data_IF_439299709426
#
_entry.id   IF_439299709426
#
_cell.length_a   1.000
_cell.length_b   1.000
_cell.length_c   1.000
_cell.angle_alpha   90.00
_cell.angle_beta   90.00
_cell.angle_gamma   90.00
#
_symmetry.space_group_name_H-M   'P 1'
#
loop_
_entity.id
_entity.type
_entity.pdbx_description
1 polymer ?
#
# COMPACT_ATOMS: atom_id res chain seq x y z
N UNK A 1 -14.84 -52.57 26.38
CA UNK A 1 -14.60 -52.43 24.73
C UNK A 1 -14.71 -51.17 24.24
N UNK A 2 -13.41 -51.02 23.66
CA UNK A 2 -13.05 -49.79 22.94
C UNK A 2 -13.05 -49.51 21.59
N UNK A 3 -14.80 -48.96 21.35
CA UNK A 3 -14.96 -49.08 19.93
C UNK A 3 -14.08 -47.83 19.27
N UNK A 4 -13.27 -48.64 18.18
CA UNK A 4 -12.74 -48.08 17.61
C UNK A 4 -13.52 -47.50 16.35
N UNK A 5 -13.65 -46.26 15.98
CA UNK A 5 -14.08 -45.16 15.18
C UNK A 5 -13.67 -46.15 13.82
N UNK A 6 -14.72 -46.50 13.22
CA UNK A 6 -14.19 -46.94 11.80
C UNK A 6 -13.69 -46.19 10.78
N UNK A 7 -12.78 -46.01 10.07
CA UNK A 7 -12.30 -45.23 9.23
C UNK A 7 -13.30 -44.13 8.27
N UNK A 8 -14.36 -45.13 8.04
CA UNK A 8 -15.77 -44.68 7.27
C UNK A 8 -16.19 -43.41 8.39
N UNK A 9 -16.82 -43.45 9.28
CA UNK A 9 -17.47 -42.84 10.41
C UNK A 9 -16.56 -41.52 10.33
N UNK A 10 -14.95 -41.46 10.56
CA UNK A 10 -14.28 -40.30 11.06
C UNK A 10 -14.14 -39.70 9.52
N UNK A 11 -14.04 -40.22 8.22
CA UNK A 11 -14.10 -39.78 6.86
C UNK A 11 -15.18 -38.81 6.90
N UNK A 12 -16.67 -39.11 7.03
CA UNK A 12 -17.62 -38.57 7.02
C UNK A 12 -18.10 -37.92 8.31
N UNK A 13 -17.14 -37.82 9.50
CA UNK A 13 -17.40 -36.64 10.20
C UNK A 13 -16.31 -35.72 9.95
N UNK A 14 -15.07 -35.86 9.20
CA UNK A 14 -14.08 -35.01 8.76
C UNK A 14 -15.14 -34.11 7.35
N UNK A 15 -15.56 -34.89 6.99
CA UNK A 15 -16.18 -33.90 5.67
C UNK A 15 -17.58 -33.23 5.91
N UNK A 16 -18.28 -33.87 6.97
CA UNK A 16 -18.95 -32.94 7.49
C UNK A 16 -18.76 -31.69 8.34
N UNK A 17 -17.91 -31.92 9.04
CA UNK A 17 -17.41 -30.69 9.58
C UNK A 17 -17.13 -29.50 8.76
N UNK A 18 -15.86 -30.23 8.13
CA UNK A 18 -15.41 -29.36 6.84
C UNK A 18 -16.26 -28.43 5.87
N UNK A 19 -16.97 -29.26 5.51
CA UNK A 19 -18.36 -28.74 4.62
C UNK A 19 -19.10 -27.81 5.28
N UNK A 20 -19.02 -27.15 6.60
CA UNK A 20 -20.28 -26.85 7.52
C UNK A 20 -19.29 -25.82 8.09
N UNK A 21 -17.99 -25.57 8.20
CA UNK A 21 -16.94 -24.53 8.25
C UNK A 21 -17.07 -23.71 6.70
N UNK A 22 -16.79 -24.45 5.77
CA UNK A 22 -16.82 -23.96 4.32
C UNK A 22 -18.03 -22.83 4.20
N UNK A 23 -19.13 -23.72 4.42
CA UNK A 23 -20.46 -23.04 4.23
C UNK A 23 -20.40 -21.46 4.70
N UNK A 24 -19.84 -21.83 6.20
CA UNK A 24 -20.06 -20.47 7.38
C UNK A 24 -18.97 -19.62 6.79
N UNK A 25 -17.63 -20.03 6.14
CA UNK A 25 -16.88 -19.17 5.99
C UNK A 25 -17.26 -18.59 4.24
N UNK A 26 -17.80 -19.21 3.44
CA UNK A 26 -18.06 -18.98 2.16
C UNK A 26 -19.36 -17.70 2.72
N UNK A 27 -19.78 -18.15 3.04
CA UNK A 27 -22.08 -17.08 4.06
C UNK A 27 -20.82 -15.75 4.32
N UNK A 28 -19.71 -16.14 5.17
CA UNK A 28 -19.28 -15.06 6.19
C UNK A 28 -18.28 -13.76 5.14
N UNK A 29 -18.16 -14.44 4.25
CA UNK A 29 -17.27 -14.28 2.95
C UNK A 29 -18.05 -13.04 2.27
N UNK A 30 -19.42 -13.86 1.71
CA UNK A 30 -20.26 -12.97 0.66
C UNK A 30 -20.81 -12.10 0.72
N UNK A 31 -21.40 -12.26 2.22
CA UNK A 31 -22.36 -11.24 3.46
C UNK A 31 -21.61 -10.13 3.31
N UNK A 32 -20.36 -9.79 3.40
CA UNK A 32 -19.17 -8.53 3.64
C UNK A 32 -18.87 -8.10 2.29
N UNK A 33 -19.22 -8.60 1.35
CA UNK A 33 -18.85 -7.87 -0.07
C UNK A 33 -19.76 -7.47 -1.11
N UNK A 34 -19.50 -6.62 -1.89
CA UNK A 34 -20.20 -6.08 -2.93
C UNK A 34 -21.06 -7.44 -3.39
N UNK A 35 -22.29 -7.62 -3.82
CA UNK A 35 -22.57 -8.66 -4.71
C UNK A 35 -21.64 -8.31 -6.29
N UNK A 36 -21.09 -10.10 -6.65
CA UNK A 36 -20.42 -10.29 -7.79
C UNK A 36 -21.98 -9.63 -9.19
N UNK A 37 -21.47 -8.36 -9.96
CA UNK A 37 -22.05 -8.40 -11.13
C UNK A 37 -20.93 -7.84 -12.30
N UNK A 38 -20.55 -8.26 -13.40
CA UNK A 38 -19.87 -7.62 -14.38
C UNK A 38 -20.16 -6.43 -14.80
N UNK A 39 -19.09 -5.66 -15.07
CA UNK A 39 -19.11 -4.33 -15.27
C UNK A 39 -17.59 -3.97 -15.59
N UNK A 40 -18.00 -2.32 -16.62
CA UNK A 40 -16.70 -1.80 -16.55
C UNK A 40 -15.84 -1.23 -15.31
N UNK A 41 -14.60 -1.12 -15.72
CA UNK A 41 -13.86 -0.06 -14.70
C UNK A 41 -14.23 1.23 -14.50
N UNK A 42 -14.56 1.92 -12.95
CA UNK A 42 -14.99 3.32 -12.95
C UNK A 42 -13.47 3.87 -13.55
N UNK A 43 -14.17 5.19 -13.78
CA UNK A 43 -12.86 6.36 -13.47
C UNK A 43 -12.46 6.66 -12.45
N UNK A 44 -11.22 7.17 -12.78
CA UNK A 44 -10.34 7.73 -12.02
C UNK A 44 -10.86 8.87 -11.13
N UNK A 45 -11.77 10.01 -11.52
CA UNK A 45 -12.35 10.11 -11.10
C UNK A 45 -13.63 10.11 -10.09
N UNK A 46 -14.39 9.03 -10.27
CA UNK A 46 -15.27 8.26 -9.45
C UNK A 46 -14.50 7.83 -7.81
N UNK A 47 -13.33 6.96 -8.33
CA UNK A 47 -12.62 5.94 -7.18
C UNK A 47 -12.11 6.91 -6.55
N UNK A 48 -11.44 8.67 -6.86
CA UNK A 48 -10.93 9.26 -6.01
C UNK A 48 -12.23 10.22 -4.96
N UNK A 49 -13.57 10.53 -5.74
CA UNK A 49 -14.83 10.86 -4.88
C UNK A 49 -14.94 9.57 -3.74
N UNK A 50 -14.68 8.67 -3.61
CA UNK A 50 -15.02 7.26 -2.52
C UNK A 50 -13.60 7.51 -1.37
N UNK A 51 -12.18 8.09 -1.97
CA UNK A 51 -11.44 8.30 -0.62
C UNK A 51 -12.17 9.84 -0.18
N UNK A 52 -12.70 11.04 -1.31
CA UNK A 52 -12.73 11.84 -0.70
C UNK A 52 -13.95 11.72 0.57
N UNK A 53 -14.74 11.27 -0.05
CA UNK A 53 -16.41 11.31 1.34
C UNK A 53 -15.91 10.21 2.48
N UNK A 54 -14.89 9.20 1.90
CA UNK A 54 -14.49 8.77 3.23
C UNK A 54 -13.49 9.37 4.63
N UNK A 55 -12.84 10.66 4.03
CA UNK A 55 -11.23 11.01 4.52
C UNK A 55 -11.51 11.15 5.72
N UNK A 56 -12.48 11.85 6.36
CA UNK A 56 -12.80 12.18 8.09
C UNK A 56 -12.76 11.10 8.62
N UNK A 57 -13.48 9.74 7.88
CA UNK A 57 -13.65 8.46 8.94
C UNK A 57 -12.85 7.36 8.55
N UNK A 58 -12.08 7.53 7.53
CA UNK A 58 -10.93 6.52 7.22
C UNK A 58 -10.55 6.02 8.55
N UNK A 59 -9.71 6.57 9.30
CA UNK A 59 -8.80 6.14 9.88
C UNK A 59 -9.72 5.10 10.99
N UNK A 60 -11.26 5.44 11.50
CA UNK A 60 -11.87 4.90 11.97
C UNK A 60 -12.49 3.87 11.65
N UNK A 61 -12.87 3.23 10.51
CA UNK A 61 -12.90 2.80 9.77
C UNK A 61 -12.23 1.19 9.60
N UNK A 62 -10.52 1.85 8.86
CA UNK A 62 -9.59 0.81 9.12
C UNK A 62 -8.75 0.86 9.91
N UNK A 63 -8.36 1.12 10.91
CA UNK A 63 -7.84 1.00 11.99
C UNK A 63 -8.67 -0.61 12.79
N UNK A 64 -9.54 -0.64 13.08
CA UNK A 64 -9.88 -1.59 13.87
C UNK A 64 -9.23 -3.23 12.88
N UNK A 65 -9.63 -3.28 11.92
CA UNK A 65 -9.33 -4.50 10.97
C UNK A 65 -7.67 -4.12 10.70
N UNK A 66 -7.24 -3.47 10.27
CA UNK A 66 -5.95 -3.42 10.58
C UNK A 66 -5.15 -3.66 11.93
N UNK A 67 -5.90 -3.56 13.50
CA UNK A 67 -5.60 -4.28 14.06
C UNK A 67 -5.37 -5.62 14.26
N UNK A 68 -6.50 -6.14 13.73
CA UNK A 68 -7.06 -7.54 13.89
C UNK A 68 -5.51 -7.99 12.70
N UNK A 69 -5.63 -7.81 11.70
CA UNK A 69 -4.50 -8.36 10.67
C UNK A 69 -3.38 -7.96 11.33
N UNK A 70 -3.15 -7.69 12.16
CA UNK A 70 -1.45 -7.01 12.47
C UNK A 70 -0.88 -6.20 11.75
N UNK A 71 -1.39 -5.76 10.60
CA UNK A 71 -0.97 -4.34 9.89
C UNK A 71 0.03 -3.66 10.87
N UNK A 72 -0.97 -3.00 11.47
CA UNK A 72 -0.43 -1.97 12.71
C UNK A 72 1.56 -1.90 12.56
N UNK A 73 1.26 -3.13 13.06
CA UNK A 73 2.72 -3.90 14.33
C UNK A 73 3.63 -4.14 12.75
N UNK A 74 3.40 -4.78 11.63
CA UNK A 74 4.15 -4.70 10.26
C UNK A 74 4.35 -4.02 9.85
N UNK A 75 3.25 -2.63 10.01
CA UNK A 75 3.65 -1.23 9.29
C UNK A 75 4.73 -0.77 10.14
N UNK A 76 4.40 -0.51 11.89
CA UNK A 76 5.74 0.00 12.56
C UNK A 76 7.21 -0.61 12.36
N UNK A 77 7.19 -1.84 12.02
CA UNK A 77 8.46 -2.52 12.36
C UNK A 77 9.06 -2.29 10.96
N UNK A 78 8.38 -2.42 9.75
CA UNK A 78 8.93 -2.39 8.04
C UNK A 78 9.48 -0.52 8.00
N UNK A 79 8.62 0.07 8.40
CA UNK A 79 8.67 1.66 8.27
C UNK A 79 10.04 2.27 8.93
N UNK A 80 10.19 1.33 10.27
CA UNK A 80 10.69 2.11 11.42
C UNK A 80 12.50 1.85 10.64
N UNK A 81 12.46 1.21 9.16
CA UNK A 81 13.61 0.97 8.75
C UNK A 81 13.76 2.39 7.82
N UNK A 82 12.97 3.56 7.53
CA UNK A 82 13.13 4.57 7.00
C UNK A 82 14.17 5.43 7.22
N UNK A 83 15.03 5.89 6.20
CA UNK A 83 16.02 7.20 6.53
C UNK A 83 16.08 8.25 5.67
N UNK A 84 16.78 9.47 6.13
CA UNK A 84 17.46 10.24 5.34
C UNK A 84 15.82 11.03 4.36
N UNK A 85 15.77 11.50 3.51
CA UNK A 85 14.71 12.20 2.92
C UNK A 85 13.89 11.26 3.01
N UNK A 86 12.31 11.12 3.32
CA UNK A 86 11.29 10.18 2.95
C UNK A 86 10.74 10.64 2.13
N UNK A 87 10.32 9.59 1.33
CA UNK A 87 9.07 9.69 0.60
C UNK A 87 8.02 9.02 0.57
N UNK A 88 6.88 10.06 0.83
CA UNK A 88 5.66 8.84 1.08
C UNK A 88 4.48 9.25 0.17
N UNK A 89 3.98 8.19 -0.84
CA UNK A 89 3.09 8.52 -1.92
C UNK A 89 2.02 7.67 -1.44
N UNK A 90 0.94 8.04 -1.40
CA UNK A 90 -0.45 7.60 -1.01
C UNK A 90 -0.59 7.53 0.48
N UNK A 91 -0.48 9.19 0.59
CA UNK A 91 -0.14 9.41 2.55
C UNK A 91 -1.54 8.72 3.34
N UNK A 92 -2.56 9.63 2.20
CA UNK A 92 -3.78 9.31 2.89
C UNK A 92 -3.74 10.31 3.92
N UNK A 93 -4.55 9.98 5.49
CA UNK A 93 -4.63 10.78 6.56
C UNK A 93 -3.43 10.49 7.03
N UNK A 94 -2.57 9.89 6.91
CA UNK A 94 -1.15 9.81 7.46
C UNK A 94 -0.95 8.93 8.73
N UNK A 95 -1.62 7.15 8.19
CA UNK A 95 -1.11 6.11 9.41
C UNK A 95 -0.21 6.38 9.57
N UNK A 96 0.94 5.96 8.99
CA UNK A 96 2.48 5.92 8.66
C UNK A 96 3.09 7.07 9.83
N UNK A 97 2.31 7.93 9.51
CA UNK A 97 3.60 9.40 10.75
C UNK A 97 4.35 8.73 11.97
N UNK A 98 3.83 7.71 12.80
CA UNK A 98 4.30 6.84 14.36
C UNK A 98 5.24 5.94 13.89
N UNK A 99 5.46 5.69 12.53
CA UNK A 99 6.62 4.84 12.19
C UNK A 99 7.48 5.18 11.46
N UNK A 100 7.56 6.51 11.13
CA UNK A 100 9.08 7.29 11.30
C UNK A 100 9.77 7.81 12.56
N UNK A 101 10.92 7.18 12.17
CA UNK A 101 12.16 8.58 13.36
C UNK A 101 13.35 8.49 13.00
N UNK A 102 13.67 9.67 13.46
CA UNK A 102 15.17 10.09 13.03
C UNK A 102 15.34 9.95 11.49
N UNK A 103 14.52 9.96 10.94
CA UNK A 103 14.64 10.91 9.46
C UNK A 103 15.00 12.41 9.22
N UNK A 104 15.65 12.59 8.21
CA UNK A 104 15.69 13.97 7.92
C UNK A 104 14.38 15.00 7.64
N UNK A 105 13.45 14.61 6.55
CA UNK A 105 12.42 14.98 6.40
C UNK A 105 11.05 14.16 5.74
N UNK A 106 9.81 14.41 5.77
CA UNK A 106 8.92 13.80 5.48
C UNK A 106 7.90 14.09 4.11
N UNK A 107 8.10 13.94 2.96
CA UNK A 107 7.76 14.56 1.59
C UNK A 107 6.10 13.59 1.63
N UNK A 108 5.51 14.06 2.16
CA UNK A 108 3.53 13.52 1.72
C UNK A 108 3.17 13.54 0.41
N UNK A 109 2.93 12.88 -0.79
CA UNK A 109 2.08 12.94 -1.90
C UNK A 109 0.97 12.28 -1.89
N UNK A 110 -0.55 12.85 -1.74
CA UNK A 110 -2.06 12.46 -2.03
C UNK A 110 -2.67 12.94 -3.37
N UNK A 111 -3.59 12.46 -3.79
CA UNK A 111 -3.93 13.15 -5.15
C UNK A 111 -5.56 13.33 -4.31
N UNK A 112 -5.69 13.02 -3.40
CA UNK A 112 -7.33 13.73 -2.82
C UNK A 112 -6.81 14.61 -1.70
N UNK A 113 -7.36 15.94 -2.02
CA UNK A 113 -7.60 16.94 -1.32
C UNK A 113 -7.90 17.21 0.19
N UNK A 114 -8.75 16.05 0.35
CA UNK A 114 -9.71 15.69 1.52
C UNK A 114 -8.49 14.97 1.93
N UNK A 115 -7.82 13.85 2.01
CA UNK A 115 -6.75 12.77 2.97
C UNK A 115 -5.78 13.86 2.87
N UNK A 116 -4.97 14.84 1.87
CA UNK A 116 -4.26 15.89 2.55
C UNK A 116 -4.77 16.97 3.69
N UNK A 117 -6.00 17.36 3.82
CA UNK A 117 -6.61 17.96 4.94
C UNK A 117 -6.87 17.50 6.49
N UNK A 118 -6.87 15.91 6.60
CA UNK A 118 -6.95 15.11 7.08
C UNK A 118 -5.40 15.09 7.93
N UNK A 119 -4.74 14.72 6.70
CA UNK A 119 -2.99 14.27 7.12
C UNK A 119 -2.67 15.56 7.78
N UNK A 120 -3.15 16.88 7.21
CA UNK A 120 -2.74 18.38 7.80
C UNK A 120 -3.09 18.29 9.54
N UNK A 121 -4.55 17.70 9.79
CA UNK A 121 -4.38 17.95 11.10
C UNK A 121 -4.27 16.70 11.99
N UNK A 122 -3.46 15.95 11.63
CA UNK A 122 -2.67 14.51 12.59
C UNK A 122 -1.45 15.33 12.42
N UNK A 123 -0.63 15.66 11.37
CA UNK A 123 0.28 16.33 11.24
C UNK A 123 0.56 17.47 12.34
N UNK A 124 -0.47 18.42 12.67
CA UNK A 124 -0.63 19.44 13.76
C UNK A 124 -0.95 18.42 15.17
N UNK A 125 -1.72 17.79 14.99
CA UNK A 125 -1.62 16.61 16.47
C UNK A 125 -0.64 16.49 16.94
N UNK A 126 0.04 15.26 15.93
CA UNK A 126 1.12 14.87 16.55
C UNK A 126 2.48 15.74 16.96
N UNK A 127 2.93 16.39 15.76
CA UNK A 127 4.19 17.39 15.85
C UNK A 127 5.46 16.34 15.51
N UNK A 128 5.40 16.03 15.11
CA UNK A 128 6.92 14.94 14.60
C UNK A 128 8.15 15.53 15.11
N UNK A 129 9.34 14.97 15.15
CA UNK A 129 10.82 15.84 15.32
C UNK A 129 11.30 15.61 14.23
N UNK A 130 10.37 16.06 13.16
CA UNK A 130 11.24 16.30 11.18
C UNK A 130 10.24 17.01 10.62
N UNK A 131 10.92 17.83 10.48
CA UNK A 131 9.95 18.95 8.55
C UNK A 131 8.70 17.72 8.38
N UNK A 132 7.83 18.16 7.47
CA UNK A 132 6.88 17.31 6.55
C UNK A 132 6.28 18.46 5.60
N UNK A 133 6.15 18.05 4.45
CA UNK A 133 5.88 18.65 3.42
C UNK A 133 4.38 18.18 2.33
N UNK A 134 3.60 18.74 2.62
CA UNK A 134 2.39 17.82 2.10
C UNK A 134 1.91 18.20 0.64
N UNK A 135 2.01 17.75 -0.41
CA UNK A 135 1.34 17.59 -1.40
C UNK A 135 0.47 17.44 -2.64
N UNK A 136 -0.43 18.20 -2.90
CA UNK A 136 -1.63 17.87 -3.31
C UNK A 136 -0.98 17.23 -4.68
N UNK A 137 -0.96 15.97 -5.22
CA UNK A 137 -0.41 15.64 -6.44
C UNK A 137 -0.39 14.32 -7.05
N UNK A 138 -0.15 14.17 -7.98
CA UNK A 138 -0.18 12.58 -8.51
C UNK A 138 0.66 12.23 -8.37
N UNK A 139 1.25 10.60 -7.65
CA UNK A 139 2.06 9.91 -8.19
C UNK A 139 2.70 9.45 -9.31
N UNK A 140 2.27 9.60 -10.15
CA UNK A 140 2.64 9.20 -11.22
C UNK A 140 3.32 10.10 -12.14
N UNK A 141 3.33 11.37 -11.35
CA UNK A 141 3.94 12.59 -11.67
C UNK A 141 4.24 13.71 -10.68
N UNK A 142 5.73 12.89 -10.46
CA UNK A 142 6.14 13.37 -9.26
C UNK A 142 7.07 15.02 -9.57
N UNK A 143 6.50 16.25 -8.74
CA UNK A 143 7.52 17.26 -9.32
C UNK A 143 8.86 17.87 -8.40
N UNK A 144 9.40 16.39 -8.56
CA UNK A 144 11.03 16.19 -8.20
C UNK A 144 12.51 15.99 -8.87
N UNK A 145 13.11 15.93 -8.69
CA UNK A 145 14.04 15.83 -9.47
C UNK A 145 14.90 13.94 -9.39
N UNK A 146 15.68 13.60 -10.14
CA UNK A 146 16.28 12.33 -10.13
C UNK A 146 16.53 12.41 -8.74
N UNK A 147 16.35 11.03 -8.36
CA UNK A 147 17.60 10.96 -7.22
C UNK A 147 17.37 12.02 -5.50
N UNK A 148 16.70 12.21 -5.66
CA UNK A 148 16.04 13.01 -4.52
C UNK A 148 16.02 12.54 -3.45
N UNK A 149 15.38 11.48 -3.28
CA UNK A 149 14.87 10.58 -2.23
C UNK A 149 15.98 9.16 -1.82
N UNK A 150 16.28 9.53 -0.23
CA UNK A 150 16.84 8.08 0.92
C UNK A 150 16.03 6.98 0.39
N UNK A 151 14.36 7.44 1.02
CA UNK A 151 13.47 6.35 1.21
C UNK A 151 12.34 6.64 0.83
N UNK A 152 11.59 5.91 -0.17
CA UNK A 152 10.48 6.03 -0.35
C UNK A 152 9.77 4.96 0.17
N UNK A 153 8.68 5.21 0.35
CA UNK A 153 7.02 4.68 1.11
C UNK A 153 5.90 4.43 0.53
N UNK A 154 5.45 3.12 0.52
CA UNK A 154 3.81 3.26 -0.35
C UNK A 154 3.05 2.09 0.73
N UNK A 155 1.81 2.97 1.07
CA UNK A 155 1.05 1.66 1.77
C UNK A 155 -0.17 1.35 1.43
N UNK A 156 -0.60 0.58 0.41
CA UNK A 156 -2.22 0.46 -0.20
C UNK A 156 -2.46 1.49 -1.52
N UNK A 157 -1.02 1.51 -1.51
CA UNK A 157 -1.23 2.83 -2.99
C UNK A 157 -1.15 2.14 -4.45
N UNK A 158 -0.63 1.29 -4.38
CA UNK A 158 -0.70 0.95 -5.62
C UNK A 158 -1.59 -0.14 -6.58
N UNK A 159 -2.67 -0.51 -5.38
CA UNK A 159 -4.00 -0.91 -5.89
C UNK A 159 -5.00 0.19 -5.98
N UNK A 160 -4.34 1.23 -5.78
CA UNK A 160 -5.61 2.47 -5.80
C UNK A 160 -4.92 3.73 -6.69
N UNK A 161 -3.97 3.63 -7.30
CA UNK A 161 -3.47 4.42 -8.34
C UNK A 161 -4.23 4.44 -9.73
N UNK A 162 -4.43 5.14 -10.84
CA UNK A 162 -4.61 5.20 -12.29
C UNK A 162 -3.38 4.59 -13.02
N UNK A 163 -2.40 4.59 -13.07
CA UNK A 163 -1.15 4.72 -13.49
C UNK A 163 -0.25 3.73 -12.46
N UNK A 164 -0.15 2.43 -11.88
CA UNK A 164 0.46 1.94 -11.74
C UNK A 164 2.48 1.85 -12.08
N UNK A 165 2.28 1.78 -13.43
CA UNK A 165 3.52 1.50 -13.88
C UNK A 165 4.21 2.67 -13.99
N UNK A 166 3.41 4.24 -14.24
CA UNK A 166 3.96 5.24 -14.01
C UNK A 166 4.45 5.59 -12.48
N UNK A 167 4.03 5.30 -11.79
CA UNK A 167 3.74 5.35 -10.12
C UNK A 167 5.50 5.28 -10.02
N UNK A 168 5.99 3.83 -10.42
CA UNK A 168 6.52 2.65 -10.42
C UNK A 168 7.98 3.41 -11.01
N UNK A 169 7.52 3.88 -12.32
CA UNK A 169 8.74 4.67 -12.77
C UNK A 169 8.73 5.76 -11.84
N UNK A 170 8.32 6.92 -11.86
CA UNK A 170 8.29 7.82 -10.77
C UNK A 170 9.16 7.19 -9.39
N UNK A 171 8.75 6.34 -8.67
CA UNK A 171 9.45 5.74 -7.53
C UNK A 171 11.06 5.42 -8.26
N UNK A 172 11.48 5.03 -9.12
CA UNK A 172 12.74 4.10 -9.59
C UNK A 172 13.49 5.52 -10.21
N UNK A 173 12.83 6.74 -10.81
CA UNK A 173 13.22 8.27 -10.84
C UNK A 173 13.77 8.91 -9.92
N UNK A 174 12.79 8.87 -9.14
CA UNK A 174 13.65 10.09 -7.43
C UNK A 174 13.70 9.45 -6.75
N UNK A 175 14.00 7.92 -6.30
CA UNK A 175 14.81 7.03 -5.33
C UNK A 175 16.52 6.89 -5.71
N UNK A 176 16.30 7.81 -4.83
CA UNK A 176 18.67 7.56 -4.81
C UNK A 176 19.28 5.98 -4.66
N UNK A 177 19.94 5.93 -5.90
CA UNK A 177 20.90 5.11 -5.94
C UNK A 177 20.78 3.91 -5.09
N UNK A 178 21.48 4.49 -3.93
CA UNK A 178 21.74 3.31 -2.35
C UNK A 178 20.44 3.84 -1.53
N UNK A 179 19.29 4.31 -2.38
CA UNK A 179 17.85 4.48 -1.39
C UNK A 179 17.41 2.62 -1.59
N UNK A 180 16.04 3.27 -0.13
CA UNK A 180 15.66 2.19 -0.60
C UNK A 180 13.96 2.04 -0.80
N UNK A 181 13.17 1.37 -0.95
CA UNK A 181 11.92 1.14 -1.41
C UNK A 181 11.32 0.38 -0.59
N UNK A 182 10.43 1.13 0.65
CA UNK A 182 9.45 0.17 1.40
C UNK A 182 8.30 0.04 1.21
N UNK A 183 7.10 -1.45 0.62
CA UNK A 183 5.65 -0.93 0.45
C UNK A 183 4.79 -2.12 1.38
N UNK A 184 4.07 -1.57 2.11
CA UNK A 184 2.70 -2.57 2.28
C UNK A 184 1.90 -2.78 1.11
N UNK A 185 1.44 -3.84 0.53
CA UNK A 185 0.19 -3.98 -0.65
C UNK A 185 -0.56 -4.37 -0.29
N UNK A 186 -1.74 -4.29 -0.65
CA UNK A 186 -3.15 -5.10 -1.10
C UNK A 186 -2.66 -5.49 -2.72
N UNK A 187 -2.97 -6.89 -3.24
CA UNK A 187 -2.80 -7.30 -4.35
C UNK A 187 -3.36 -8.68 -4.25
N UNK A 188 -2.98 -9.16 -5.29
CA UNK A 188 -3.49 -10.14 -5.99
C UNK A 188 -3.18 -11.33 -5.33
N UNK A 189 -3.96 -12.41 -4.79
CA UNK A 189 -4.21 -13.54 -3.84
C UNK A 189 -2.92 -14.66 -4.20
N UNK A 190 -1.65 -14.46 -3.18
CA UNK A 190 -0.69 -14.96 -4.03
C UNK A 190 -0.52 -16.89 -4.18
N UNK A 191 -1.70 -17.31 -3.20
CA UNK A 191 -1.45 -18.50 -3.26
C UNK A 191 -2.62 -19.26 -4.28
N UNK A 192 -2.12 -19.63 -5.00
CA UNK A 192 -2.56 -20.02 -6.26
C UNK A 192 -3.58 -20.58 -6.48
N UNK A 193 -3.86 -21.96 -5.71
CA UNK A 193 -5.39 -22.69 -5.53
C UNK A 193 -6.09 -22.16 -4.81
N UNK A 194 -5.83 -20.91 -3.87
CA UNK A 194 -7.36 -20.70 -3.37
C UNK A 194 -7.64 -19.61 -4.54
N UNK A 195 -6.73 -18.62 -5.13
CA UNK A 195 -6.47 -17.67 -5.94
C UNK A 195 -7.69 -18.38 -7.13
N UNK A 196 -7.08 -20.02 -7.80
CA UNK A 196 -8.42 -20.63 -8.51
C UNK A 196 -9.68 -21.20 -7.96
N UNK A 197 -9.75 -21.22 -7.09
CA UNK A 197 -11.19 -21.97 -5.85
C UNK A 197 -11.79 -20.25 -6.21
N UNK A 198 -11.22 -18.80 -6.18
CA UNK A 198 -12.24 -17.99 -5.57
C UNK A 198 -12.72 -17.74 -7.11
N UNK A 199 -11.68 -17.59 -7.96
CA UNK A 199 -11.81 -17.31 -9.61
C UNK A 199 -13.33 -18.33 -9.98
N UNK A 200 -13.15 -19.56 -9.49
CA UNK A 200 -14.34 -20.47 -10.31
C UNK A 200 -14.91 -20.45 -9.15
N UNK A 201 -15.39 -19.84 -8.32
CA UNK A 201 -16.92 -18.96 -7.53
C UNK A 201 -17.60 -18.35 -7.48
N UNK A 202 -16.80 -17.29 -8.70
CA UNK A 202 -16.81 -15.97 -9.31
C UNK A 202 -16.91 -14.72 -7.83
N UNK A 203 -15.82 -15.61 -6.90
CA UNK A 203 -15.61 -14.46 -6.02
C UNK A 203 -13.95 -13.58 -5.72
N UNK A 204 -13.46 -13.69 -6.60
CA UNK A 204 -12.40 -13.16 -7.26
C UNK A 204 -11.94 -12.91 -8.77
N UNK A 205 -11.35 -11.77 -9.29
CA UNK A 205 -11.53 -10.70 -8.91
C UNK A 205 -13.26 -10.16 -8.78
N UNK A 206 -13.58 -9.30 -7.77
CA UNK A 206 -15.23 -8.59 -8.10
C UNK A 206 -14.72 -7.38 -8.57
N UNK A 207 -15.54 -7.02 -9.88
CA UNK A 207 -15.18 -5.95 -10.93
C UNK A 207 -15.81 -4.70 -9.98
N UNK A 208 -16.89 -5.01 -9.14
CA UNK A 208 -17.43 -4.13 -8.29
C UNK A 208 -16.46 -3.63 -7.24
N UNK A 209 -15.79 -3.69 -6.98
CA UNK A 209 -14.63 -3.58 -5.81
C UNK A 209 -14.20 -1.74 -6.04
N UNK A 210 -13.35 -1.40 -7.27
CA UNK A 210 -13.27 -0.61 -7.66
C UNK A 210 -14.62 0.10 -7.62
N UNK A 211 -15.62 0.15 -7.88
CA UNK A 211 -16.82 0.78 -7.58
C UNK A 211 -17.01 1.61 -6.64
N UNK A 212 -17.37 0.87 -5.39
CA UNK A 212 -17.74 1.01 -4.15
C UNK A 212 -16.47 1.22 -2.89
N UNK A 213 -15.03 0.61 -3.35
CA UNK A 213 -13.73 0.87 -2.49
C UNK A 213 -12.79 2.06 -3.39
N UNK A 214 -12.86 2.18 -4.61
CA UNK A 214 -11.75 3.28 -5.42
C UNK A 214 -10.46 2.40 -5.39
N UNK A 215 -10.15 0.92 -4.80
CA UNK A 215 -8.72 0.07 -5.34
C UNK A 215 -9.47 -0.96 -5.84
N UNK A 216 -8.37 -1.63 -6.88
CA UNK A 216 -8.23 -2.72 -7.39
C UNK A 216 -7.78 -3.90 -6.68
N UNK A 217 -8.37 -5.56 -6.61
CA UNK A 217 -7.63 -6.18 -5.46
C UNK A 217 -7.23 -7.34 -6.25
N UNK A 218 -6.43 -7.26 -7.26
CA UNK A 218 -6.14 -7.76 -8.15
C UNK A 218 -4.89 -7.81 -9.37
N UNK A 219 -4.28 -6.43 -8.60
CA UNK A 219 -3.03 -6.21 -8.96
C UNK A 219 -1.88 -7.07 -8.60
N UNK A 220 -0.67 -6.99 -9.18
CA UNK A 220 0.22 -8.06 -8.68
C UNK A 220 1.32 -7.44 -7.93
N UNK A 221 1.52 -6.71 -6.86
CA UNK A 221 2.53 -6.16 -6.76
C UNK A 221 4.27 -6.13 -6.88
N UNK A 222 4.09 -7.70 -7.05
CA UNK A 222 5.66 -8.02 -7.15
C UNK A 222 5.80 -8.13 -8.72
N UNK A 223 4.68 -8.05 -9.91
CA UNK A 223 5.14 -7.86 -11.13
C UNK A 223 5.05 -6.45 -11.17
N UNK A 224 4.30 -5.34 -10.71
CA UNK A 224 4.71 -3.97 -10.75
C UNK A 224 5.95 -3.70 -10.29
N UNK A 225 6.61 -3.93 -9.39
CA UNK A 225 7.89 -3.84 -8.71
C UNK A 225 9.10 -4.66 -9.67
N UNK A 226 8.62 -5.67 -10.56
CA UNK A 226 9.62 -6.40 -11.34
C UNK A 226 10.77 -6.33 -11.87
N UNK A 227 10.85 -4.48 -11.73
CA UNK A 227 12.27 -4.07 -12.80
C UNK A 227 12.91 -2.90 -11.25
N UNK A 228 12.61 -3.88 -9.49
CA UNK A 228 13.34 -3.28 -9.13
C UNK A 228 13.96 -4.81 -8.37
N UNK A 229 15.30 -3.85 -7.59
CA UNK A 229 16.13 -5.23 -7.10
C UNK A 229 15.39 -5.26 -5.67
N UNK A 230 14.98 -6.72 -5.46
CA UNK A 230 13.67 -6.71 -4.12
C UNK A 230 14.43 -7.46 -3.66
N UNK A 231 14.71 -7.27 -2.18
CA UNK A 231 15.54 -7.52 -0.93
C UNK A 231 15.11 -8.26 -0.13
N UNK A 232 14.11 -7.96 0.30
CA UNK A 232 12.87 -9.21 0.70
C UNK A 232 11.26 -8.88 0.11
N UNK A 233 10.69 -9.69 0.38
CA UNK A 233 9.31 -9.78 0.19
C UNK A 233 8.52 -10.81 1.52
N UNK A 234 7.59 -10.47 1.41
CA UNK A 234 7.21 -10.94 2.64
C UNK A 234 5.52 -11.35 2.08
N UNK A 235 4.49 -12.31 2.53
CA UNK A 235 3.15 -12.09 1.96
C UNK A 235 2.63 -12.37 3.39
N UNK A 236 1.82 -11.82 3.52
CA UNK A 236 0.72 -12.59 4.79
C UNK A 236 -0.69 -12.14 4.11
N UNK A 237 -1.81 -12.55 5.45
CA UNK A 237 -3.00 -12.47 5.48
C UNK A 237 -3.45 -12.91 4.28
N UNK A 238 -3.62 -13.93 4.43
CA UNK A 238 -3.99 -15.16 3.79
C UNK A 238 -3.71 -14.95 1.97
N UNK A 239 -2.40 -14.13 1.89
CA UNK A 239 -1.72 -13.91 0.30
C UNK A 239 -2.56 -12.82 -0.18
N UNK A 240 -2.59 -12.04 0.85
CA UNK A 240 -3.39 -10.67 0.08
C UNK A 240 -2.80 -9.33 0.25
N UNK A 241 -1.80 -9.40 1.39
CA UNK A 241 -1.02 -8.15 1.36
C UNK A 241 0.73 -8.91 1.39
N UNK A 242 1.25 -7.80 0.86
CA UNK A 242 2.73 -8.08 0.31
C UNK A 242 3.89 -6.79 0.78
N UNK A 243 4.40 -6.98 1.86
CA UNK A 243 5.33 -6.26 2.21
C UNK A 243 6.55 -6.90 1.46
N UNK A 244 7.45 -5.90 1.35
CA UNK A 244 8.69 -5.83 0.16
C UNK A 244 9.39 -4.44 0.60
N UNK A 245 10.84 -4.99 0.56
CA UNK A 245 12.24 -3.99 0.92
C UNK A 245 12.55 -3.98 -0.90
N UNK A 246 12.71 -3.18 -1.63
CA UNK A 246 13.60 -3.20 -2.71
C UNK A 246 14.19 -1.84 -2.67
N UNK A 247 15.56 -1.62 -3.78
CA UNK A 247 16.60 -0.84 -3.78
C UNK A 247 16.23 -0.76 -5.79
N UNK A 248 16.87 0.75 -6.40
CA UNK A 248 16.99 0.67 -7.58
C UNK A 248 17.82 -0.22 -8.47
N UNK A 249 17.65 -0.65 -9.37
CA UNK A 249 18.23 -1.92 -10.51
C UNK A 249 19.35 -0.81 -10.90
N UNK A 250 20.56 -1.33 -10.54
CA UNK A 250 22.08 -0.15 -10.78
C UNK A 250 22.55 -1.10 -12.09
N UNK A 251 22.95 -0.86 -13.21
CA UNK A 251 23.82 -1.12 -14.40
C UNK A 251 25.06 -1.00 -14.13
N UNK A 252 26.02 -1.55 -14.81
CA UNK A 252 27.86 -1.64 -14.24
C UNK A 252 27.96 -0.01 -14.88
N UNK A 253 27.89 0.78 -15.60
CA UNK A 253 27.93 1.71 -16.01
C UNK A 253 27.76 3.09 -15.57
N UNK A 254 26.95 2.61 -14.58
CA UNK A 254 26.33 3.49 -13.92
C UNK A 254 26.90 3.90 -12.59
N UNK A 255 27.90 3.20 -11.80
CA UNK A 255 28.98 3.39 -10.73
C UNK A 255 29.77 4.40 -10.62
N UNK A 256 30.28 5.25 -11.99
CA UNK A 256 31.00 5.84 -12.09
C UNK A 256 30.99 7.48 -12.28
N UNK A 257 29.77 7.60 -12.04
CA UNK A 257 29.43 9.31 -12.27
C UNK A 257 28.92 9.93 -11.37
N UNK A 258 28.54 9.34 -9.96
CA UNK A 258 27.48 10.04 -9.40
C UNK A 258 28.18 10.66 -7.65
N UNK A 259 29.42 10.52 -7.15
CA UNK A 259 29.79 11.30 -6.16
C UNK A 259 29.48 12.72 -5.81
N UNK A 260 28.61 13.33 -6.91
CA UNK A 260 28.61 15.11 -7.10
C UNK A 260 27.24 15.10 -6.86
N UNK A 261 26.20 14.59 -7.02
CA UNK A 261 24.65 14.92 -6.74
C UNK A 261 24.28 14.41 -5.31
N UNK A 262 24.79 14.37 -3.80
CA UNK A 262 24.46 14.86 -2.87
C UNK A 262 24.05 16.23 -2.85
N UNK A 263 22.98 16.61 -3.25
CA UNK A 263 22.60 18.35 -2.95
C UNK A 263 21.88 18.11 -1.39
N UNK A 264 22.66 19.08 -0.36
CA UNK A 264 22.14 18.89 0.37
C UNK A 264 21.25 19.72 1.06
N UNK A 265 20.20 19.26 1.89
CA UNK A 265 18.92 20.07 2.32
C UNK A 265 17.68 19.06 1.52
N UNK A 266 16.65 19.23 2.46
CA UNK A 266 15.08 18.70 1.86
C UNK A 266 14.66 18.89 0.40
N UNK A 267 14.61 18.00 -0.07
CA UNK A 267 14.48 17.85 -1.73
C UNK A 267 13.26 18.70 -1.56
N UNK A 268 13.44 19.87 -2.84
CA UNK A 268 12.20 21.39 -3.38
C UNK A 268 11.60 20.70 -4.35
N UNK A 269 10.34 20.93 -4.32
CA UNK A 269 9.58 20.36 -5.23
C UNK A 269 9.75 21.17 -6.62
N UNK A 270 10.00 20.99 -7.93
CA UNK A 270 9.96 21.43 -8.53
C UNK A 270 8.93 22.83 -9.28
N UNK A 271 8.97 24.08 -9.96
CA UNK A 271 7.97 25.10 -10.13
C UNK A 271 6.65 24.38 -11.01
N UNK A 272 5.68 24.60 -9.91
CA UNK A 272 4.32 24.61 -9.96
C UNK A 272 3.97 23.36 -9.74
N UNK A 273 4.77 22.54 -8.30
CA UNK A 273 4.07 21.44 -7.70
C UNK A 273 3.05 21.91 -6.52
N UNK A 274 1.74 21.72 -6.32
CA UNK A 274 0.88 22.33 -5.17
C UNK A 274 1.15 21.68 -3.99
N UNK A 275 1.91 22.72 -3.55
CA UNK A 275 2.45 22.64 -1.78
C UNK A 275 1.36 22.62 -1.12
N UNK A 276 0.79 21.84 -0.51
CA UNK A 276 -0.78 21.77 0.27
C UNK A 276 -0.74 22.44 1.65
N UNK A 277 0.48 22.29 2.34
CA UNK A 277 0.97 22.22 3.51
C UNK A 277 2.62 21.82 4.22
N UNK A 278 2.76 22.84 5.19
CA UNK A 278 4.23 22.29 5.30
C UNK A 278 4.55 22.70 6.74
N UNK A 279 5.11 21.85 7.69
CA UNK A 279 5.62 21.93 9.25
C UNK A 279 6.41 22.04 9.42
N UNK A 280 7.46 23.18 10.03
CA UNK A 280 8.92 22.87 10.51
C UNK A 280 9.43 22.57 11.67
N UNK A 281 10.02 21.51 12.57
CA UNK A 281 10.44 21.87 13.79
C UNK A 281 10.68 23.30 14.31
N UNK A 282 10.42 23.41 15.63
CA UNK A 282 10.80 24.55 16.38
C UNK A 282 12.18 24.68 16.99
#
# INVERSE_FOLDING_TARGET
MTKWLTWSKVKIGAITFNGIWFAIIYHSYVSRRPKYRECDAPSETHRLRIFNSIAQNYDAIHKPIEKKLGLENKRLKHFRQARGHVLELGSGTGLNLNCYKNIHSLTCVDKSLQMCKELTKNVQKLKPDFPVIIIHGDASKLPFDNCSFDTIVTTHTLCSVENPEGTISEINRVLKRKGRYLSIERGKIYYGVTRRIMQFLDLYPNPVIPWENGYYEDRDPHELISNMDIKAMKVFNYGVHYMVTASKCLSNNDNEIFDLENKPGIPKPNEGAKIFYKYTVE
#
